data_IF_503843820772
#
_entry.id   IF_503843820772
#
_cell.length_a   1.000
_cell.length_b   1.000
_cell.length_c   1.000
_cell.angle_alpha   90.00
_cell.angle_beta   90.00
_cell.angle_gamma   90.00
#
_symmetry.space_group_name_H-M   'P 1'
#
loop_
_entity.id
_entity.type
_entity.pdbx_description
1 polymer ?
#
# COMPACT_ATOMS: atom_id res chain seq x y z
N UNK A 1 -0.22 36.94 -25.90
CA UNK A 1 0.89 36.86 -25.08
C UNK A 1 1.06 35.44 -25.01
N UNK A 2 1.39 34.54 -25.93
CA UNK A 2 1.66 33.20 -26.09
C UNK A 2 2.45 32.58 -26.24
N UNK A 3 4.00 33.00 -26.50
CA UNK A 3 4.79 32.40 -27.23
C UNK A 3 5.87 32.06 -25.87
N UNK A 4 5.91 32.67 -24.93
CA UNK A 4 7.14 32.53 -24.03
C UNK A 4 7.37 30.93 -22.90
N UNK A 5 5.38 30.72 -23.04
CA UNK A 5 5.52 29.25 -22.31
C UNK A 5 6.16 28.04 -23.12
N UNK A 6 6.34 28.43 -24.48
CA UNK A 6 6.91 26.57 -25.00
C UNK A 6 8.66 26.48 -24.72
N UNK A 7 8.83 27.85 -24.33
CA UNK A 7 10.41 28.03 -23.97
C UNK A 7 10.55 26.86 -22.46
N UNK A 8 9.86 26.68 -21.82
CA UNK A 8 9.82 26.50 -20.16
C UNK A 8 9.08 24.99 -19.97
N UNK A 9 10.11 23.92 -20.17
CA UNK A 9 9.36 22.63 -19.41
C UNK A 9 8.76 22.41 -18.00
N UNK A 10 7.95 21.53 -17.22
CA UNK A 10 7.34 21.43 -16.04
C UNK A 10 8.45 21.05 -15.18
N UNK A 11 8.64 21.43 -14.17
CA UNK A 11 9.10 20.17 -12.90
C UNK A 11 8.71 18.75 -13.23
N UNK A 12 10.35 18.28 -13.06
CA UNK A 12 9.91 16.80 -13.17
C UNK A 12 9.56 16.20 -11.90
N UNK A 13 8.75 16.79 -10.82
CA UNK A 13 8.20 16.19 -9.91
C UNK A 13 6.95 16.16 -10.02
N UNK A 14 6.36 14.75 -9.94
CA UNK A 14 4.77 14.88 -10.44
C UNK A 14 4.26 15.78 -9.57
N UNK A 15 3.36 16.09 -9.93
CA UNK A 15 2.43 17.00 -9.58
C UNK A 15 2.85 18.10 -9.32
N UNK A 16 4.05 18.85 -8.86
CA UNK A 16 4.55 19.86 -9.26
C UNK A 16 4.08 21.12 -10.40
N UNK A 17 3.32 22.12 -10.11
CA UNK A 17 3.11 22.46 -11.69
C UNK A 17 4.20 23.95 -11.27
N UNK A 18 4.71 24.10 -10.64
CA UNK A 18 6.55 25.07 -11.59
C UNK A 18 7.07 24.76 -12.77
N UNK A 19 7.35 25.62 -13.63
CA UNK A 19 8.65 25.65 -14.76
C UNK A 19 9.94 25.93 -14.16
N UNK A 20 10.48 25.09 -15.38
CA UNK A 20 11.91 24.78 -15.18
C UNK A 20 12.66 25.27 -16.82
N UNK A 21 13.36 25.39 -16.95
CA UNK A 21 14.39 25.73 -18.11
C UNK A 21 14.96 24.55 -18.54
N UNK A 22 14.80 23.28 -18.83
CA UNK A 22 15.25 21.94 -19.07
C UNK A 22 14.56 21.25 -18.35
N UNK A 23 13.62 20.07 -19.75
CA UNK A 23 12.97 19.14 -19.86
C UNK A 23 14.03 17.87 -18.47
N UNK A 24 13.33 17.20 -17.51
CA UNK A 24 13.94 17.04 -16.56
C UNK A 24 14.53 17.69 -15.08
N UNK A 25 14.59 18.58 -15.36
CA UNK A 25 14.77 19.87 -14.21
C UNK A 25 14.29 19.38 -13.43
N UNK A 26 14.37 20.05 -11.69
CA UNK A 26 13.57 20.01 -10.47
C UNK A 26 14.03 21.57 -10.10
N UNK A 27 12.49 22.24 -10.05
CA UNK A 27 12.46 23.90 -9.59
C UNK A 27 13.11 23.96 -8.15
N UNK A 28 13.66 25.46 -7.95
CA UNK A 28 14.43 25.47 -6.33
C UNK A 28 13.16 24.94 -5.24
N UNK A 29 12.03 25.13 -5.16
CA UNK A 29 11.46 24.85 -4.26
C UNK A 29 11.51 23.30 -3.84
N UNK A 30 11.33 22.46 -5.05
CA UNK A 30 11.68 21.01 -4.68
C UNK A 30 12.44 20.78 -4.32
N UNK A 31 13.56 21.12 -4.91
CA UNK A 31 15.08 21.51 -4.68
C UNK A 31 15.26 21.28 -2.68
N UNK A 32 15.28 22.78 -2.78
CA UNK A 32 14.84 22.79 -1.58
C UNK A 32 13.71 21.64 -0.80
N UNK A 33 12.92 21.17 -1.22
CA UNK A 33 11.96 20.58 0.18
C UNK A 33 12.26 19.14 0.37
N UNK A 34 13.05 18.66 -1.41
CA UNK A 34 13.47 17.23 -1.41
C UNK A 34 14.69 16.63 -0.70
N UNK A 35 15.75 17.82 -1.12
CA UNK A 35 17.24 17.96 -0.97
C UNK A 35 17.77 16.55 -1.13
N UNK A 36 18.54 16.05 -0.50
CA UNK A 36 19.48 14.54 -0.66
C UNK A 36 18.50 13.67 -1.07
N UNK A 37 17.37 13.72 -0.81
CA UNK A 37 16.19 12.58 -1.61
C UNK A 37 15.89 12.40 -2.72
N UNK A 38 16.68 13.80 -3.72
CA UNK A 38 16.50 13.47 -5.37
C UNK A 38 17.49 12.90 -5.47
N UNK A 39 17.31 11.67 -6.48
CA UNK A 39 18.20 10.89 -7.19
C UNK A 39 17.95 11.23 -8.51
N UNK A 40 19.38 11.58 -9.08
CA UNK A 40 19.19 12.48 -10.75
C UNK A 40 19.67 10.76 -11.00
N UNK A 41 19.09 10.75 -12.15
CA UNK A 41 19.04 9.30 -12.89
C UNK A 41 19.71 9.86 -13.88
N UNK A 42 21.02 9.29 -14.33
CA UNK A 42 22.05 9.99 -15.33
C UNK A 42 21.22 9.22 -17.07
N UNK A 43 20.93 10.06 -17.50
CA UNK A 43 20.38 9.85 -18.85
C UNK A 43 21.55 8.54 -19.42
N UNK A 44 20.53 7.49 -19.80
CA UNK A 44 20.59 6.22 -20.72
C UNK A 44 20.93 6.55 -22.18
N UNK A 45 21.62 7.38 -22.74
CA UNK A 45 21.14 7.36 -24.29
C UNK A 45 21.80 6.29 -24.85
N UNK A 46 22.22 5.34 -25.07
CA UNK A 46 22.55 3.83 -25.56
C UNK A 46 21.18 3.29 -25.83
N UNK A 47 20.25 3.77 -24.81
CA UNK A 47 19.03 2.59 -24.53
C UNK A 47 17.51 3.30 -25.59
N UNK A 48 17.33 3.11 -26.60
CA UNK A 48 15.89 3.53 -27.21
C UNK A 48 14.83 3.23 -26.14
N UNK A 49 13.79 4.63 -26.77
CA UNK A 49 12.80 4.39 -25.80
C UNK A 49 12.34 2.63 -25.56
N UNK A 50 12.11 1.86 -26.93
CA UNK A 50 11.58 0.91 -26.69
C UNK A 50 12.14 -0.25 -25.77
N UNK A 51 13.41 -0.08 -25.79
CA UNK A 51 13.84 -0.75 -25.02
C UNK A 51 13.78 -0.44 -23.68
N UNK A 52 13.55 0.85 -22.77
CA UNK A 52 12.85 1.00 -22.14
C UNK A 52 11.29 0.72 -21.68
N UNK A 53 10.21 0.84 -22.89
CA UNK A 53 9.44 -0.07 -22.47
C UNK A 53 9.22 -1.36 -22.53
N UNK A 54 9.89 -2.26 -23.11
CA UNK A 54 10.33 -3.28 -23.07
C UNK A 54 10.59 -3.68 -21.61
N UNK A 55 11.89 -3.00 -21.26
CA UNK A 55 11.99 -3.12 -19.36
C UNK A 55 11.33 -2.67 -18.53
N UNK A 56 10.39 -1.64 -18.66
CA UNK A 56 8.93 -1.28 -17.70
C UNK A 56 8.15 -2.47 -17.65
N UNK A 57 7.59 -3.14 -19.38
CA UNK A 57 6.74 -4.10 -19.40
C UNK A 57 6.79 -5.31 -18.41
N UNK A 58 8.16 -5.95 -18.74
CA UNK A 58 8.92 -6.72 -17.95
C UNK A 58 8.68 -6.39 -16.27
N UNK A 59 9.11 -5.27 -15.79
CA UNK A 59 9.12 -5.29 -14.54
C UNK A 59 7.59 -5.30 -13.88
N UNK A 60 6.29 -4.43 -14.64
CA UNK A 60 5.32 -4.22 -14.64
C UNK A 60 4.35 -5.91 -14.34
N UNK A 61 4.97 -7.22 -15.35
CA UNK A 61 4.40 -8.29 -15.56
C UNK A 61 4.94 -9.04 -14.32
N UNK A 62 6.08 -8.57 -13.45
CA UNK A 62 6.50 -9.35 -12.52
C UNK A 62 5.54 -9.01 -11.37
N UNK A 63 5.46 -7.52 -11.57
CA UNK A 63 4.31 -7.10 -10.00
C UNK A 63 3.29 -7.96 -10.05
N UNK A 64 2.85 -7.83 -11.85
CA UNK A 64 1.29 -8.42 -11.58
C UNK A 64 1.82 -9.88 -11.27
N UNK A 65 2.10 -10.64 -11.75
CA UNK A 65 2.58 -11.91 -11.35
C UNK A 65 2.58 -12.10 -9.93
N UNK A 66 3.36 -11.17 -8.96
CA UNK A 66 3.47 -11.40 -7.61
C UNK A 66 1.98 -11.22 -6.65
N UNK A 67 1.57 -9.98 -7.95
CA UNK A 67 0.06 -9.85 -6.67
C UNK A 67 -1.09 -11.22 -7.06
N UNK A 68 -0.71 -11.57 -8.07
CA UNK A 68 -1.74 -12.64 -8.19
C UNK A 68 -1.21 -14.01 -7.45
N UNK A 69 0.07 -14.20 -7.16
CA UNK A 69 0.50 -15.44 -6.15
C UNK A 69 -0.14 -15.09 -5.00
N UNK A 70 0.25 -13.87 -4.23
CA UNK A 70 -0.14 -13.26 -3.08
C UNK A 70 -1.63 -13.89 -3.02
N UNK A 71 -2.76 -13.20 -4.12
CA UNK A 71 -3.75 -13.77 -4.09
C UNK A 71 -4.12 -15.21 -3.90
N UNK A 72 -3.85 -16.33 -4.61
CA UNK A 72 -4.07 -17.41 -4.86
C UNK A 72 -3.80 -17.94 -3.21
N UNK A 73 -2.96 -17.46 -2.64
CA UNK A 73 -2.51 -18.05 -1.40
C UNK A 73 -3.37 -17.50 -0.17
N UNK A 74 -4.41 -16.39 -0.61
CA UNK A 74 -5.55 -16.11 0.96
C UNK A 74 -7.18 -16.47 0.28
N UNK A 75 -6.81 -17.55 -0.32
CA UNK A 75 -7.97 -18.31 -0.99
C UNK A 75 -8.62 -19.32 -0.01
N UNK A 76 -9.24 -18.45 1.11
CA UNK A 76 -10.63 -19.01 1.59
C UNK A 76 -11.39 -18.27 2.56
N UNK A 77 -11.53 -16.50 2.28
CA UNK A 77 -12.06 -15.75 2.68
C UNK A 77 -12.24 -14.77 1.83
N UNK A 78 -12.92 -13.69 1.53
CA UNK A 78 -13.21 -12.86 0.69
C UNK A 78 -12.99 -11.60 0.97
N UNK A 79 -11.39 -10.81 0.62
CA UNK A 79 -10.72 -10.36 1.13
C UNK A 79 -11.39 -8.81 1.88
N UNK A 80 -12.50 -8.71 0.81
CA UNK A 80 -13.54 -7.29 1.56
C UNK A 80 -14.25 -7.58 3.05
N UNK A 81 -14.91 -9.20 2.67
CA UNK A 81 -15.13 -9.43 4.06
C UNK A 81 -14.02 -9.57 5.25
N UNK A 82 -13.18 -10.29 5.01
CA UNK A 82 -11.66 -10.33 6.26
C UNK A 82 -11.43 -9.04 6.51
N UNK A 83 -11.13 -7.72 5.36
CA UNK A 83 -11.38 -6.48 6.29
C UNK A 83 -12.48 -5.87 6.75
N UNK A 84 -13.80 -6.25 6.62
CA UNK A 84 -15.00 -5.79 7.24
C UNK A 84 -15.28 -6.42 8.96
N UNK A 85 -14.42 -7.94 9.01
CA UNK A 85 -14.36 -8.47 10.13
C UNK A 85 -13.68 -7.59 11.01
N UNK A 86 -12.03 -7.49 10.52
CA UNK A 86 -11.10 -6.58 11.44
C UNK A 86 -11.85 -5.23 12.26
N UNK A 87 -12.31 -4.50 11.55
CA UNK A 87 -12.40 -3.23 10.85
C UNK A 87 -13.83 -2.94 12.19
N UNK A 88 -14.81 -3.76 12.24
CA UNK A 88 -15.82 -4.15 13.17
C UNK A 88 -15.23 -4.45 14.37
N UNK A 89 -14.00 -5.50 14.74
CA UNK A 89 -13.58 -5.91 15.85
C UNK A 89 -13.07 -4.77 16.66
N UNK A 90 -12.57 -3.60 15.51
CA UNK A 90 -12.00 -2.39 16.47
C UNK A 90 -13.33 -1.15 16.46
N UNK A 91 -14.58 -1.43 16.30
CA UNK A 91 -15.73 -0.73 16.25
C UNK A 91 -15.52 0.30 15.66
N UNK A 92 -14.73 0.57 14.18
CA UNK A 92 -14.20 1.58 13.61
C UNK A 92 -16.01 1.45 12.21
N UNK A 93 -16.63 0.93 12.34
CA UNK A 93 -17.62 0.80 11.29
C UNK A 93 -18.68 -0.02 12.00
N UNK A 94 -20.05 0.61 11.51
CA UNK A 94 -21.67 0.63 11.13
C UNK A 94 -21.83 -0.40 10.04
N UNK A 95 -22.71 -1.85 10.39
CA UNK A 95 -23.17 -2.51 8.58
C UNK A 95 -23.80 -2.40 8.93
N UNK A 96 -24.66 -3.11 7.62
CA UNK A 96 -25.99 -3.70 7.39
C UNK A 96 -25.93 -4.85 8.05
N UNK A 97 -27.32 -5.38 8.50
CA UNK A 97 -27.50 -6.56 9.45
C UNK A 97 -27.27 -7.76 8.97
N UNK A 98 -27.68 -7.92 7.44
CA UNK A 98 -27.28 -9.18 6.79
C UNK A 98 -25.22 -9.65 6.96
N UNK A 99 -24.73 -8.22 6.36
CA UNK A 99 -23.35 -8.02 6.51
C UNK A 99 -22.89 -8.16 7.55
N UNK A 100 -23.21 -8.01 8.62
CA UNK A 100 -23.11 -8.03 10.37
C UNK A 100 -22.86 -9.82 10.22
N UNK A 101 -23.56 -10.60 10.10
CA UNK A 101 -23.88 -12.28 9.78
C UNK A 101 -22.57 -12.76 9.06
N UNK A 102 -22.30 -12.33 7.93
CA UNK A 102 -21.20 -12.97 7.36
C UNK A 102 -20.22 -12.49 7.82
N UNK A 103 -19.53 -11.55 8.69
CA UNK A 103 -18.33 -10.83 9.30
C UNK A 103 -18.21 -11.52 10.68
N UNK A 104 -19.56 -11.79 11.33
CA UNK A 104 -18.93 -12.10 12.39
C UNK A 104 -18.88 -14.07 12.61
N UNK A 105 -18.84 -14.81 11.55
CA UNK A 105 -18.39 -15.75 10.93
C UNK A 105 -17.17 -16.35 10.99
N UNK A 106 -16.31 -15.09 10.44
CA UNK A 106 -14.97 -14.81 10.07
C UNK A 106 -14.19 -14.98 11.85
N UNK A 107 -13.50 -15.74 11.57
CA UNK A 107 -12.32 -15.53 12.92
C UNK A 107 -11.45 -14.46 12.28
N UNK A 108 -11.31 -13.28 13.73
CA UNK A 108 -10.54 -12.75 13.07
C UNK A 108 -8.89 -12.06 13.73
N UNK A 109 -7.93 -12.78 13.20
CA UNK A 109 -7.09 -13.09 13.73
C UNK A 109 -5.59 -11.32 13.59
N UNK A 110 -4.94 -11.06 15.00
CA UNK A 110 -4.28 -9.61 14.35
C UNK A 110 -3.10 -10.05 15.30
N UNK A 111 -1.87 -9.71 14.84
CA UNK A 111 -0.27 -8.81 15.50
C UNK A 111 -0.65 -8.39 16.79
N UNK A 112 0.27 -8.24 17.72
CA UNK A 112 0.44 -7.70 18.76
C UNK A 112 -0.78 -7.28 19.36
N UNK A 113 -1.39 -7.65 19.59
CA UNK A 113 -2.81 -7.75 20.70
C UNK A 113 -2.38 -8.13 21.79
N UNK A 114 -3.00 -7.27 23.26
CA UNK A 114 -2.80 -7.51 24.35
C UNK A 114 -3.83 -8.69 24.74
N UNK A 115 -3.12 -10.06 25.31
CA UNK A 115 -3.32 -11.26 25.37
C UNK A 115 -4.46 -10.79 26.77
N UNK A 116 -5.74 -11.23 27.16
CA UNK A 116 -6.40 -11.52 28.08
C UNK A 116 -6.40 -11.76 28.82
N UNK A 117 -5.59 -13.20 28.86
CA UNK A 117 -5.07 -14.35 29.84
C UNK A 117 -4.11 -14.05 30.63
N UNK A 118 -2.64 -13.37 29.47
CA UNK A 118 -1.52 -13.26 30.19
C UNK A 118 -0.83 -12.08 30.04
N UNK A 119 -1.40 -11.02 29.29
CA UNK A 119 -1.45 -9.80 29.67
C UNK A 119 -0.33 -9.30 28.22
N UNK A 120 0.20 -10.12 27.80
CA UNK A 120 1.24 -9.61 26.76
C UNK A 120 0.88 -9.79 25.70
N UNK A 121 2.04 -8.98 24.67
CA UNK A 121 1.94 -8.27 23.42
C UNK A 121 1.85 -9.98 22.46
N UNK A 122 1.02 -10.68 21.93
CA UNK A 122 1.29 -11.54 21.01
C UNK A 122 0.28 -11.79 19.61
N UNK A 123 0.34 -12.48 18.72
CA UNK A 123 -0.64 -13.10 17.88
C UNK A 123 -1.77 -13.53 18.26
N UNK A 124 -2.58 -13.25 18.09
CA UNK A 124 -4.17 -13.74 19.08
C UNK A 124 -5.09 -13.56 17.81
N UNK A 125 -5.88 -14.40 18.36
CA UNK A 125 -7.45 -14.42 17.92
C UNK A 125 -8.71 -13.32 18.49
N UNK A 126 -9.43 -12.98 17.62
CA UNK A 126 -10.54 -12.59 18.96
C UNK A 126 -11.72 -13.26 19.01
N UNK A 127 -12.27 -13.82 20.14
CA UNK A 127 -13.12 -14.51 20.55
C UNK A 127 -13.94 -13.64 21.53
N UNK A 128 -15.28 -13.86 21.06
CA UNK A 128 -16.12 -13.07 22.21
C UNK A 128 -16.00 -11.64 22.72
N UNK A 129 -15.40 -10.82 22.17
CA UNK A 129 -15.03 -9.68 22.47
C UNK A 129 -13.55 -9.11 23.05
N UNK A 130 -12.97 -9.98 23.18
CA UNK A 130 -11.29 -10.62 23.71
C UNK A 130 -10.62 -11.13 23.17
N UNK A 131 -9.05 -10.94 23.28
CA UNK A 131 -7.68 -10.98 22.46
C UNK A 131 -7.17 -12.37 23.10
N UNK A 132 -7.19 -13.42 22.43
CA UNK A 132 -6.96 -15.03 23.39
C UNK A 132 -5.45 -14.96 22.32
N UNK A 133 -4.07 -15.63 23.26
CA UNK A 133 -3.35 -16.37 22.22
C UNK A 133 -3.28 -17.66 21.90
N UNK A 134 -2.37 -18.22 21.39
CA UNK A 134 -2.37 -19.43 20.97
C UNK A 134 -2.23 -20.57 21.81
N UNK A 135 -1.07 -20.06 22.71
CA UNK A 135 -0.47 -20.69 24.14
C UNK A 135 -1.63 -20.73 25.14
N UNK A 136 -2.30 -19.40 25.15
CA UNK A 136 -3.21 -19.25 26.36
C UNK A 136 -4.77 -20.24 25.82
N UNK A 137 -5.20 -19.97 24.82
CA UNK A 137 -6.37 -20.87 23.82
C UNK A 137 -6.31 -22.21 24.49
N UNK A 138 -4.93 -23.00 24.42
CA UNK A 138 -4.30 -24.56 24.49
C UNK A 138 -4.56 -24.91 25.90
N UNK A 139 -5.14 -24.17 26.91
CA UNK A 139 -4.99 -24.40 28.11
C UNK A 139 -6.59 -24.54 28.71
N UNK A 140 -7.40 -23.90 27.69
CA UNK A 140 -9.12 -23.86 28.52
C UNK A 140 -9.61 -25.01 28.39
#
# INVERSE_FOLDING_TARGET
>A
MTGQLELLARCALPGCPDVVTAAGDVCAGCVQACGPYLARREPRPEVTPEQIADELAERDRGTIAAYAAQAAVVADVDPAVEWLAKRRVEKHVTVHPEVLKVIEAVEVRKSNQLCWLCEERRACTHIDGRWECDKCRGIQ
#
